data_IF_413256893888
#
_entry.id   IF_413256893888
#
_cell.length_a   1.000
_cell.length_b   1.000
_cell.length_c   1.000
_cell.angle_alpha   90.00
_cell.angle_beta   90.00
_cell.angle_gamma   90.00
#
_symmetry.space_group_name_H-M   'P 1'
#
loop_
_entity.id
_entity.type
_entity.pdbx_description
1 polymer ?
#
# COMPACT_ATOMS: atom_id res chain seq x y z
N UNK A 1 13.09 22.51 1.67
CA UNK A 1 12.76 21.60 0.36
C UNK A 1 13.46 20.58 -0.33
N UNK A 2 14.17 20.10 0.93
CA UNK A 2 15.22 18.89 0.44
C UNK A 2 15.34 17.38 0.90
N UNK A 3 14.04 17.05 1.63
CA UNK A 3 13.95 15.83 1.81
C UNK A 3 12.94 14.78 1.03
N UNK A 4 11.97 15.47 0.31
CA UNK A 4 10.82 14.64 -1.01
C UNK A 4 11.58 14.24 -1.77
N UNK A 5 12.63 14.44 -2.42
CA UNK A 5 13.38 14.28 -3.81
C UNK A 5 13.82 13.26 -3.43
N UNK A 6 14.85 13.00 -2.54
CA UNK A 6 16.09 11.89 -2.45
C UNK A 6 15.53 10.58 -1.54
N UNK A 7 13.86 10.54 -1.20
CA UNK A 7 13.21 9.85 -0.54
C UNK A 7 12.22 9.18 -2.22
N UNK A 8 11.26 10.00 -3.29
CA UNK A 8 11.26 9.63 -4.25
C UNK A 8 12.14 8.96 -5.26
N UNK A 9 13.29 9.26 -5.27
CA UNK A 9 14.34 8.55 -6.09
C UNK A 9 14.43 7.40 -5.76
N UNK A 10 14.82 7.53 -4.60
CA UNK A 10 15.06 6.03 -3.45
C UNK A 10 13.91 4.92 -3.85
N UNK A 11 13.15 5.31 -3.70
CA UNK A 11 11.30 4.13 -3.67
C UNK A 11 11.91 4.13 -5.20
N UNK A 12 11.55 4.98 -6.40
CA UNK A 12 11.68 4.53 -7.54
C UNK A 12 12.98 4.05 -8.34
N UNK A 13 13.96 3.65 -7.78
CA UNK A 13 14.75 3.32 -8.22
C UNK A 13 15.24 1.82 -7.76
N UNK A 14 13.52 1.44 -6.40
CA UNK A 14 14.24 0.03 -6.15
C UNK A 14 13.04 -0.37 -6.96
N UNK A 15 12.32 0.07 -7.63
CA UNK A 15 10.96 -0.63 -8.79
C UNK A 15 11.52 -0.57 -9.97
N UNK A 16 12.80 0.25 -10.33
CA UNK A 16 13.65 0.66 -11.37
C UNK A 16 14.66 -0.76 -11.39
N UNK A 17 15.65 -1.28 -10.18
CA UNK A 17 16.06 -2.10 -9.93
C UNK A 17 15.53 -3.82 -10.02
N UNK A 18 14.31 -4.03 -9.36
CA UNK A 18 13.82 -4.73 -9.43
C UNK A 18 12.29 -4.94 -9.56
N UNK A 19 11.68 -4.73 -10.81
CA UNK A 19 10.13 -4.06 -11.51
C UNK A 19 9.34 -5.26 -11.25
N UNK A 20 9.49 -6.75 -10.57
CA UNK A 20 9.04 -7.60 -10.80
C UNK A 20 8.76 -8.61 -9.37
N UNK A 21 9.30 -7.03 -8.05
CA UNK A 21 9.29 -7.38 -6.81
C UNK A 21 8.33 -6.62 -6.22
N UNK A 22 7.05 -7.40 -5.80
CA UNK A 22 5.58 -6.97 -4.91
C UNK A 22 6.31 -6.06 -3.70
N UNK A 23 7.11 -6.49 -2.76
CA UNK A 23 7.52 -5.59 -2.12
C UNK A 23 7.99 -4.14 -2.26
N UNK A 24 9.17 -4.31 -3.24
CA UNK A 24 9.52 -2.94 -3.97
C UNK A 24 8.34 -2.05 -4.51
N UNK A 25 7.28 -2.36 -4.71
CA UNK A 25 6.01 -1.89 -5.44
C UNK A 25 5.24 -1.01 -4.21
N UNK A 26 5.26 -2.14 -3.24
CA UNK A 26 4.89 -1.70 -2.20
C UNK A 26 5.13 -0.87 -1.13
N UNK A 27 6.34 -1.14 -1.10
CA UNK A 27 7.15 0.02 -0.44
C UNK A 27 7.18 1.70 -0.71
N UNK A 28 6.96 1.62 -2.08
CA UNK A 28 6.60 2.97 -3.33
C UNK A 28 5.38 3.06 -2.44
N UNK A 29 4.53 2.57 -2.45
CA UNK A 29 2.83 2.70 -2.76
C UNK A 29 2.86 3.57 -1.35
N UNK A 30 3.55 3.30 0.00
CA UNK A 30 3.37 3.86 1.21
C UNK A 30 4.31 5.14 1.33
N UNK A 31 5.26 5.33 0.41
CA UNK A 31 5.72 6.74 0.56
C UNK A 31 4.66 7.92 -0.40
N UNK A 32 3.95 7.24 -1.39
CA UNK A 32 3.05 8.30 -2.21
C UNK A 32 1.71 8.36 -1.11
N UNK A 33 1.46 7.04 -0.26
CA UNK A 33 0.09 7.49 0.03
C UNK A 33 0.61 8.51 1.21
N UNK A 34 1.51 8.43 1.81
CA UNK A 34 1.81 9.58 2.97
C UNK A 34 2.33 11.10 2.68
N UNK A 35 2.96 11.04 1.23
CA UNK A 35 3.56 12.68 1.14
C UNK A 35 2.64 13.45 -0.20
N UNK A 36 1.31 12.78 -0.66
CA UNK A 36 1.22 13.97 -1.83
C UNK A 36 -0.61 13.73 -1.90
N UNK A 37 -0.99 12.93 -1.00
CA UNK A 37 -2.91 12.72 -1.03
C UNK A 37 -2.97 12.14 -2.50
N UNK A 38 -1.91 11.48 -2.90
CA UNK A 38 -2.07 10.90 -5.04
C UNK A 38 -2.18 9.38 -4.38
N UNK A 39 -3.92 9.81 -3.83
CA UNK A 39 -4.47 8.04 -4.09
C UNK A 39 -4.71 7.46 -4.99
N UNK A 40 -4.75 7.91 -6.40
CA UNK A 40 -4.95 7.44 -7.53
C UNK A 40 -3.75 6.25 -7.71
N UNK A 41 -2.61 7.50 -7.72
CA UNK A 41 -1.37 6.36 -7.90
C UNK A 41 -0.73 5.97 -7.10
N UNK A 42 -1.09 5.77 -5.56
CA UNK A 42 -0.54 4.63 -4.86
C UNK A 42 -1.45 3.45 -4.54
N UNK A 43 -2.68 3.65 -5.41
CA UNK A 43 -3.74 2.63 -5.92
C UNK A 43 -3.35 1.70 -7.15
N UNK A 44 -2.92 2.40 -7.80
CA UNK A 44 -2.07 1.83 -9.43
C UNK A 44 -0.64 1.29 -8.80
N UNK A 45 0.07 1.68 -8.00
CA UNK A 45 1.08 1.05 -7.50
C UNK A 45 0.82 -0.70 -6.59
N UNK A 46 -0.32 -0.15 -5.61
CA UNK A 46 -0.64 -1.58 -4.75
C UNK A 46 -1.45 -2.60 -5.80
N UNK A 47 -2.38 -1.58 -7.28
CA UNK A 47 -2.45 -3.05 -7.79
C UNK A 47 -1.28 -3.81 -8.47
N UNK A 48 -0.15 -2.95 -9.00
CA UNK A 48 1.02 -3.76 -9.48
C UNK A 48 1.63 -4.89 -8.95
N UNK A 49 1.68 -4.38 -7.66
CA UNK A 49 2.40 -5.14 -6.43
C UNK A 49 1.50 -6.55 -6.64
N UNK A 50 0.11 -6.23 -6.63
CA UNK A 50 -1.23 -6.98 -6.32
C UNK A 50 -0.96 -8.22 -7.55
N UNK A 51 -1.30 -7.78 -9.11
CA UNK A 51 -0.50 -8.20 -10.26
C UNK A 51 0.85 -9.22 -10.68
N UNK A 52 2.30 -8.78 -9.73
CA UNK A 52 2.77 -9.31 -9.11
C UNK A 52 2.85 -10.75 -8.43
N UNK A 53 2.27 -10.44 -7.17
CA UNK A 53 1.87 -11.13 -5.99
C UNK A 53 0.62 -11.13 -5.66
N UNK A 54 -0.79 -11.63 -5.74
CA UNK A 54 -2.03 -12.05 -5.71
C UNK A 54 -2.45 -12.00 -4.03
N UNK A 55 -1.42 -12.69 -3.35
CA UNK A 55 -1.44 -12.94 -1.93
C UNK A 55 -0.51 -12.10 -1.45
N UNK A 56 -0.05 -11.08 -1.79
CA UNK A 56 1.34 -10.41 -1.16
C UNK A 56 0.30 -9.51 -0.03
N UNK A 57 -0.48 -9.76 1.46
CA UNK A 57 -0.85 -9.07 2.38
C UNK A 57 -0.62 -7.73 2.53
N UNK A 58 0.43 -7.39 2.59
CA UNK A 58 1.14 -5.83 2.48
C UNK A 58 0.69 -4.80 1.87
N UNK A 59 0.39 -5.41 0.53
CA UNK A 59 -0.68 -4.70 -1.04
C UNK A 59 -1.62 -4.74 -0.32
N UNK A 60 -2.06 -5.47 0.34
CA UNK A 60 -4.21 -5.71 0.25
C UNK A 60 -4.19 -4.42 1.51
N UNK A 61 -3.05 -4.93 2.58
CA UNK A 61 -3.25 -3.86 3.69
C UNK A 61 -3.28 -2.04 3.22
N UNK A 62 -2.12 -1.65 2.31
CA UNK A 62 -2.08 -0.86 1.73
C UNK A 62 -3.02 0.04 1.05
N UNK A 63 -3.30 -0.66 0.39
CA UNK A 63 -4.78 -0.61 -0.32
C UNK A 63 -6.13 -0.34 0.31
N UNK A 64 -6.44 -0.94 1.17
CA UNK A 64 -7.30 -0.45 2.43
C UNK A 64 -7.06 0.66 3.19
N UNK A 65 -6.06 1.14 3.71
CA UNK A 65 -5.32 2.31 4.17
C UNK A 65 -6.17 3.29 3.20
N UNK A 66 -5.50 3.45 2.16
CA UNK A 66 -5.78 4.01 0.58
C UNK A 66 -6.92 4.42 0.43
N UNK A 67 -8.07 3.15 0.53
CA UNK A 67 -9.21 3.19 0.57
C UNK A 67 -10.09 3.91 1.74
N UNK A 68 -9.81 3.62 3.09
CA UNK A 68 -10.12 4.01 4.10
C UNK A 68 -9.73 5.90 3.86
N UNK A 69 -8.55 6.33 3.94
CA UNK A 69 -8.29 7.55 3.08
C UNK A 69 -9.46 8.40 2.27
N UNK A 70 -10.06 7.79 1.62
CA UNK A 70 -10.88 8.08 0.06
C UNK A 70 -12.73 8.31 0.52
N UNK A 71 -12.63 7.40 2.02
CA UNK A 71 -13.58 7.51 2.59
C UNK A 71 -14.70 6.65 1.88
N UNK A 72 -14.03 5.16 0.80
CA UNK A 72 -14.23 4.08 0.70
C UNK A 72 -14.30 3.10 1.79
N UNK A 73 -14.80 2.71 2.77
CA UNK A 73 -14.93 1.71 3.97
C UNK A 73 -15.47 0.29 3.35
N UNK A 74 -16.16 0.46 2.84
CA UNK A 74 -16.56 -0.93 1.94
C UNK A 74 -15.89 -1.39 1.32
N UNK A 75 -15.00 -0.85 0.34
CA UNK A 75 -14.03 -1.66 -0.46
C UNK A 75 -12.72 -1.73 0.55
N UNK A 76 -12.18 -1.19 1.66
CA UNK A 76 -11.27 -0.74 2.45
C UNK A 76 -11.70 -2.42 3.27
N UNK A 77 -12.37 -2.80 3.95
CA UNK A 77 -13.24 -3.93 4.20
C UNK A 77 -12.57 -5.25 3.95
N UNK A 78 -12.72 -5.29 2.46
CA UNK A 78 -12.44 -6.22 1.84
C UNK A 78 -10.93 -6.29 1.57
N UNK A 79 -10.29 -5.71 1.73
CA UNK A 79 -8.94 -5.35 1.25
C UNK A 79 -8.28 -5.69 2.59
N UNK A 80 -8.75 -5.54 3.68
CA UNK A 80 -7.87 -5.86 4.95
C UNK A 80 -8.30 -7.03 5.46
N UNK A 81 -9.52 -7.58 5.25
CA UNK A 81 -10.05 -9.38 4.78
C UNK A 81 -8.68 -9.89 4.29
N UNK A 82 -8.84 -9.31 3.17
CA UNK A 82 -7.55 -10.34 2.56
C UNK A 82 -5.95 -9.64 2.57
N UNK A 83 -6.02 -8.86 3.29
CA UNK A 83 -4.63 -8.10 3.37
C UNK A 83 -4.44 -9.63 4.99
N UNK A 84 -5.35 -9.95 5.97
CA UNK A 84 -4.87 -10.74 7.14
C UNK A 84 -5.51 -12.24 6.89
N UNK A 85 -5.90 -12.25 5.71
CA UNK A 85 -6.17 -13.92 5.21
C UNK A 85 -4.48 -14.36 4.59
N UNK A 86 -4.08 -13.37 4.04
CA UNK A 86 -2.55 -13.81 3.63
C UNK A 86 -1.25 -13.25 4.39
N UNK A 87 -1.86 -12.54 5.11
CA UNK A 87 -0.85 -12.53 6.49
C UNK A 87 -1.82 -12.37 7.76
N UNK A 88 -1.64 -13.23 8.17
CA UNK A 88 -2.09 -13.01 9.67
C UNK A 88 -1.71 -12.44 10.64
N UNK A 89 -0.18 -11.97 10.22
CA UNK A 89 0.31 -10.82 11.27
C UNK A 89 -0.30 -9.07 11.10
N UNK A 90 -0.51 -9.03 10.48
CA UNK A 90 -1.58 -7.97 10.04
C UNK A 90 -2.33 -7.64 11.01
N UNK A 91 -3.50 -9.00 11.37
CA UNK A 91 -4.23 -8.14 12.13
C UNK A 91 -5.11 -7.08 13.38
N UNK A 92 -3.59 -6.97 13.98
CA UNK A 92 -3.42 -6.02 14.78
C UNK A 92 -3.40 -4.53 14.28
N UNK A 93 -2.42 -4.58 12.99
CA UNK A 93 -2.73 -3.54 12.50
C UNK A 93 -3.74 -2.84 11.73
N UNK A 94 -4.46 -4.18 11.05
CA UNK A 94 -5.79 -3.34 10.65
C UNK A 94 -6.81 -3.03 12.02
N UNK A 95 -6.55 -4.14 12.76
CA UNK A 95 -7.90 -3.07 14.00
C UNK A 95 -7.40 -1.89 14.43
N UNK A 96 -6.08 -2.10 14.46
CA UNK A 96 -5.98 -0.56 15.02
C UNK A 96 -6.62 0.77 13.62
N UNK A 97 -6.16 0.33 12.60
CA UNK A 97 -6.71 1.70 11.46
C UNK A 97 -8.39 1.05 11.03
N UNK A 98 -8.68 0.19 11.46
CA UNK A 98 -10.56 0.09 11.43
C UNK A 98 -10.86 0.50 12.65
N UNK A 99 -10.89 0.31 13.44
CA UNK A 99 -11.02 1.05 15.23
C UNK A 99 -10.77 2.93 15.49
N UNK A 100 -10.20 3.09 14.49
CA UNK A 100 -10.07 4.56 14.54
C UNK A 100 -10.68 5.22 12.99
N UNK A 101 -11.70 5.02 12.68
CA UNK A 101 -12.64 5.08 11.78
C UNK A 101 -13.96 5.17 12.37
#
# INVERSE_FOLDING_TARGET
MENVNESQEYYDNRVAVDPDNAEAWCIRGMYYNNYHNQYAEAMEICNRALELDPEYGLAWYLKGVILTNMNKTDEAAACFENATRYDPGLKEDVQFVVGNV
#
